data_IF_326948064612
#
_entry.id   IF_326948064612
#
_cell.length_a   1.000
_cell.length_b   1.000
_cell.length_c   1.000
_cell.angle_alpha   90.00
_cell.angle_beta   90.00
_cell.angle_gamma   90.00
#
_symmetry.space_group_name_H-M   'P 1'
#
loop_
_entity.id
_entity.type
_entity.pdbx_description
1 polymer ?
#
# COMPACT_ATOMS: atom_id res chain seq x y z
N UNK A 1 17.91 -32.67 -4.29
CA UNK A 1 16.46 -32.34 -3.79
C UNK A 1 16.58 -31.04 -2.90
N UNK A 2 16.50 -30.04 -3.17
CA UNK A 2 16.37 -28.79 -2.64
C UNK A 2 15.42 -28.65 -1.78
N UNK A 3 15.57 -28.84 -0.59
CA UNK A 3 14.82 -28.55 0.97
C UNK A 3 13.88 -27.28 0.58
N UNK A 4 12.77 -27.27 0.60
CA UNK A 4 11.53 -25.86 1.02
C UNK A 4 12.01 -24.74 1.94
N UNK A 5 12.90 -25.11 2.78
CA UNK A 5 13.10 -24.29 3.60
C UNK A 5 14.31 -23.53 3.13
N UNK A 6 15.41 -23.60 2.30
CA UNK A 6 16.24 -23.13 1.66
C UNK A 6 15.47 -21.85 1.08
N UNK A 7 14.39 -21.63 0.46
CA UNK A 7 13.41 -20.77 -0.45
C UNK A 7 12.77 -19.60 0.59
N UNK A 8 12.96 -20.00 1.98
CA UNK A 8 12.32 -19.43 3.33
C UNK A 8 13.48 -18.67 4.10
N UNK A 9 14.62 -18.69 3.48
CA UNK A 9 15.91 -18.11 4.29
C UNK A 9 16.17 -16.70 3.57
N UNK A 10 16.21 -15.81 4.74
CA UNK A 10 16.77 -14.21 3.89
C UNK A 10 17.87 -13.95 4.76
N UNK A 11 18.72 -13.20 4.23
CA UNK A 11 19.98 -12.46 4.28
C UNK A 11 20.10 -11.05 4.69
N UNK A 12 20.98 -10.55 5.42
CA UNK A 12 21.23 -8.89 5.02
C UNK A 12 22.38 -9.04 5.08
N UNK A 13 22.88 -8.16 4.33
CA UNK A 13 24.79 -7.93 4.53
C UNK A 13 25.35 -7.66 5.94
N UNK A 14 24.76 -6.79 6.88
CA UNK A 14 24.87 -6.58 7.58
C UNK A 14 25.26 -8.01 8.72
N UNK A 15 24.08 -8.67 8.64
CA UNK A 15 24.08 -9.66 9.50
C UNK A 15 24.52 -11.44 8.51
N UNK A 16 25.47 -11.36 9.31
CA UNK A 16 26.00 -13.28 8.77
C UNK A 16 24.81 -14.45 9.43
N UNK A 17 23.80 -13.95 9.65
CA UNK A 17 22.75 -15.29 10.05
C UNK A 17 21.42 -14.72 9.29
N UNK A 18 21.17 -15.95 8.56
CA UNK A 18 20.11 -16.04 7.79
C UNK A 18 18.97 -15.97 8.59
N UNK A 19 17.80 -15.46 8.42
CA UNK A 19 16.33 -15.46 9.12
C UNK A 19 15.25 -16.14 8.08
N UNK A 20 14.99 -17.49 8.71
CA UNK A 20 14.15 -18.41 8.06
C UNK A 20 12.43 -17.27 8.44
N UNK A 21 11.87 -16.81 7.47
CA UNK A 21 10.74 -16.62 6.92
C UNK A 21 9.54 -17.29 6.09
N UNK A 22 8.68 -18.07 7.09
CA UNK A 22 8.00 -18.92 6.80
C UNK A 22 6.81 -18.10 6.39
N UNK A 23 6.16 -18.67 4.38
CA UNK A 23 5.38 -17.79 3.85
C UNK A 23 3.88 -18.32 4.03
N UNK A 24 3.42 -19.42 5.13
CA UNK A 24 2.43 -19.72 5.69
C UNK A 24 2.22 -19.58 7.10
N UNK A 25 1.53 -19.25 7.87
CA UNK A 25 1.34 -19.62 9.14
C UNK A 25 0.65 -20.88 9.71
N UNK A 26 -0.65 -21.09 8.88
CA UNK A 26 -1.34 -22.33 9.21
C UNK A 26 -1.92 -22.95 7.98
N UNK A 27 -1.39 -24.09 8.14
CA UNK A 27 -2.25 -25.21 6.46
C UNK A 27 -3.29 -25.99 7.35
N UNK A 28 -4.26 -25.88 7.00
CA UNK A 28 -5.47 -27.20 7.49
C UNK A 28 -6.52 -27.15 6.51
N UNK A 29 -7.42 -28.52 6.52
CA UNK A 29 -8.47 -28.91 5.98
C UNK A 29 -9.62 -28.95 5.98
N UNK A 30 -10.64 -28.23 5.38
CA UNK A 30 -11.76 -28.00 6.03
C UNK A 30 -12.96 -28.12 4.37
N UNK A 31 -13.73 -29.34 5.03
CA UNK A 31 -14.20 -29.99 3.81
C UNK A 31 -13.38 -30.33 2.66
N UNK A 32 -12.31 -31.15 3.07
CA UNK A 32 -11.87 -31.50 1.86
C UNK A 32 -11.05 -30.45 0.51
N UNK A 33 -10.97 -29.41 1.37
CA UNK A 33 -10.53 -28.24 0.61
C UNK A 33 -9.16 -28.05 1.61
N UNK A 34 -8.06 -27.49 1.12
CA UNK A 34 -6.84 -27.09 1.28
C UNK A 34 -6.96 -25.67 2.15
N UNK A 35 -7.14 -25.12 3.19
CA UNK A 35 -6.88 -23.89 3.50
C UNK A 35 -5.54 -23.21 4.07
N UNK A 36 -4.63 -22.53 3.17
CA UNK A 36 -3.96 -22.06 3.87
C UNK A 36 -3.40 -20.36 4.28
N UNK A 37 -3.22 -20.16 5.56
CA UNK A 37 -3.30 -18.84 5.80
C UNK A 37 -1.87 -18.19 5.73
N UNK A 38 -2.05 -17.02 4.76
CA UNK A 38 -0.59 -17.04 4.72
C UNK A 38 -0.51 -15.33 5.74
N UNK A 39 1.28 -15.44 6.15
CA UNK A 39 2.04 -14.37 6.86
C UNK A 39 1.22 -13.41 6.07
N UNK A 40 1.36 -12.80 4.74
CA UNK A 40 0.62 -11.36 4.44
C UNK A 40 -0.39 -11.19 4.61
N UNK A 41 -1.65 -12.15 4.40
CA UNK A 41 -2.53 -11.57 4.38
C UNK A 41 -2.92 -11.28 6.53
N UNK A 42 -2.55 -12.03 7.29
CA UNK A 42 -2.50 -11.65 8.81
C UNK A 42 -1.70 -10.00 8.67
N UNK A 43 -0.56 -9.81 8.15
CA UNK A 43 -0.30 -8.62 8.54
C UNK A 43 -0.81 -7.78 7.74
N UNK A 44 -1.52 -8.16 6.73
CA UNK A 44 -2.85 -6.39 6.49
C UNK A 44 -3.64 -6.61 7.11
N UNK A 45 -4.17 -7.57 7.93
CA UNK A 45 -5.25 -7.66 8.25
C UNK A 45 -4.87 -6.73 9.66
N UNK A 46 -3.98 -7.20 10.42
CA UNK A 46 -3.37 -6.57 11.77
C UNK A 46 -3.21 -4.86 11.40
N UNK A 47 -2.39 -4.87 10.28
CA UNK A 47 -2.42 -3.30 9.91
C UNK A 47 -3.66 -2.58 9.63
N UNK A 48 -4.71 -3.15 8.87
CA UNK A 48 -5.85 -2.46 9.03
C UNK A 48 -6.51 -2.46 10.66
N UNK A 49 -6.27 -3.52 11.13
CA UNK A 49 -6.94 -3.12 12.57
C UNK A 49 -6.64 -1.94 13.35
N UNK A 50 -5.20 -1.77 13.50
CA UNK A 50 -4.60 -0.64 13.84
C UNK A 50 -4.39 0.75 13.25
N UNK A 51 -4.99 0.60 12.05
CA UNK A 51 -5.49 1.93 11.26
C UNK A 51 -6.75 2.59 11.47
N UNK A 52 -7.99 1.10 11.90
CA UNK A 52 -8.94 1.61 12.14
C UNK A 52 -9.31 1.90 14.07
N UNK A 53 -8.34 1.07 14.29
CA UNK A 53 -8.37 1.21 15.90
C UNK A 53 -7.70 3.15 16.41
N UNK A 54 -6.49 3.38 15.44
CA UNK A 54 -6.11 4.67 15.45
C UNK A 54 -7.32 6.16 14.78
N UNK A 55 -7.92 5.57 13.57
CA UNK A 55 -9.12 6.17 13.18
C UNK A 55 -10.22 6.61 14.03
N UNK A 56 -10.68 5.46 14.92
CA UNK A 56 -11.72 5.63 15.83
C UNK A 56 -11.25 6.62 17.11
N UNK A 57 -10.18 6.22 17.19
CA UNK A 57 -9.10 7.04 18.22
C UNK A 57 -9.80 8.81 18.22
N UNK A 58 -9.53 8.75 16.91
CA UNK A 58 -9.60 10.19 16.22
C UNK A 58 -11.07 10.83 15.86
N UNK A 59 -11.93 9.59 15.67
CA UNK A 59 -13.24 9.86 15.15
C UNK A 59 -13.82 10.38 16.81
N UNK A 60 -13.61 9.84 17.40
CA UNK A 60 -14.25 10.28 19.18
C UNK A 60 -13.79 11.53 18.86
N UNK A 61 -12.89 12.07 19.13
CA UNK A 61 -12.09 13.30 19.12
C UNK A 61 -12.74 14.43 18.67
N UNK A 62 -13.10 13.87 17.43
CA UNK A 62 -14.19 14.79 16.19
C UNK A 62 -15.85 14.72 16.73
N UNK A 63 -16.18 14.06 17.67
CA UNK A 63 -17.35 13.97 18.05
C UNK A 63 -18.06 12.80 16.86
N UNK A 64 -17.67 12.37 16.20
CA UNK A 64 -18.27 11.29 15.14
C UNK A 64 -18.26 10.00 15.92
N UNK A 65 -19.63 9.52 16.24
CA UNK A 65 -19.60 7.98 16.38
C UNK A 65 -19.34 6.41 16.10
N UNK A 66 -19.24 6.00 16.83
CA UNK A 66 -18.34 4.72 16.32
C UNK A 66 -19.09 4.28 15.11
N UNK A 67 -20.89 3.84 15.36
CA UNK A 67 -21.74 3.76 14.64
C UNK A 67 -21.35 4.57 13.31
N UNK A 68 -21.13 5.70 13.04
CA UNK A 68 -21.06 6.66 11.95
C UNK A 68 -19.55 5.82 11.39
N UNK A 69 -18.59 5.54 12.21
CA UNK A 69 -17.26 5.22 11.44
C UNK A 69 -16.99 3.47 11.26
N UNK A 70 -17.76 2.89 11.85
CA UNK A 70 -17.81 1.38 11.44
C UNK A 70 -19.03 1.44 10.53
N UNK A 71 -19.98 1.98 9.73
CA UNK A 71 -20.59 2.32 8.37
C UNK A 71 -19.67 2.58 7.22
N UNK A 72 -18.58 3.30 7.64
CA UNK A 72 -17.84 3.96 6.74
C UNK A 72 -16.56 2.75 6.45
N UNK A 73 -16.25 2.18 7.53
CA UNK A 73 -15.54 0.55 7.35
C UNK A 73 -15.81 -0.36 6.47
N UNK A 74 -17.41 -0.63 7.00
CA UNK A 74 -17.77 -1.71 6.50
C UNK A 74 -18.41 -1.65 5.14
N UNK A 75 -19.30 -0.33 4.84
CA UNK A 75 -19.54 -0.08 3.24
C UNK A 75 -18.36 0.28 2.30
N UNK A 76 -17.11 0.91 3.04
CA UNK A 76 -15.93 0.83 2.34
C UNK A 76 -15.58 -0.01 2.02
N UNK A 77 -15.32 -1.27 2.73
CA UNK A 77 -14.53 -1.78 2.61
C UNK A 77 -15.19 -3.22 1.39
N UNK A 78 -16.18 -3.77 1.78
CA UNK A 78 -17.35 -4.02 0.94
C UNK A 78 -17.32 -3.94 -0.99
N UNK A 79 -17.30 -2.20 -0.91
CA UNK A 79 -17.39 -1.44 -1.88
C UNK A 79 -16.06 -1.52 -2.65
N UNK A 80 -15.64 -1.26 -1.60
CA UNK A 80 -13.47 -1.58 -2.37
C UNK A 80 -13.42 -3.28 -3.08
N UNK A 81 -13.46 -3.98 -2.22
CA UNK A 81 -13.76 -5.23 -2.80
C UNK A 81 -14.67 -5.58 -3.98
N UNK A 82 -15.51 -5.22 -3.76
CA UNK A 82 -16.26 -5.50 -5.17
C UNK A 82 -15.78 -4.53 -6.27
N UNK A 83 -15.40 -3.29 -6.22
CA UNK A 83 -14.83 -2.48 -6.97
C UNK A 83 -13.21 -3.04 -7.45
N UNK A 84 -12.71 -3.73 -6.94
CA UNK A 84 -11.68 -4.04 -6.74
C UNK A 84 -11.96 -5.56 -8.49
N UNK A 85 -12.84 -6.01 -8.26
CA UNK A 85 -13.15 -7.39 -8.72
C UNK A 85 -13.73 -6.74 -9.77
N UNK A 86 -14.77 -6.29 -9.83
CA UNK A 86 -15.53 -5.32 -11.63
C UNK A 86 -14.11 -4.86 -12.09
N UNK A 87 -13.32 -3.55 -11.80
CA UNK A 87 -12.65 -3.41 -12.47
C UNK A 87 -11.38 -4.39 -13.18
N UNK A 88 -11.46 -5.23 -12.58
CA UNK A 88 -10.24 -6.66 -13.03
C UNK A 88 -11.06 -6.98 -13.94
N UNK A 89 -12.08 -7.67 -13.77
CA UNK A 89 -13.07 -8.66 -14.54
C UNK A 89 -13.29 -7.33 -16.20
N UNK A 90 -14.02 -6.14 -15.77
CA UNK A 90 -13.83 -5.35 -17.10
C UNK A 90 -12.70 -5.28 -18.11
N UNK A 91 -11.07 -4.87 -17.15
CA UNK A 91 -10.45 -4.80 -17.99
C UNK A 91 -9.55 -6.23 -18.44
N UNK A 92 -10.61 -7.92 -18.15
CA UNK A 92 -10.17 -8.87 -18.58
C UNK A 92 -11.31 -9.31 -19.26
N UNK A 93 -12.27 -8.60 -20.06
CA UNK A 93 -13.84 -9.09 -20.11
C UNK A 93 -13.49 -10.40 -21.06
N UNK A 94 -12.41 -10.21 -22.46
CA UNK A 94 -12.61 -11.01 -23.25
C UNK A 94 -12.42 -12.48 -22.43
N UNK A 95 -11.76 -12.64 -21.68
CA UNK A 95 -11.89 -13.76 -20.74
C UNK A 95 -13.01 -14.14 -19.85
N UNK A 96 -13.17 -13.44 -19.11
CA UNK A 96 -14.34 -13.39 -18.18
C UNK A 96 -15.68 -13.81 -19.31
N UNK A 97 -16.09 -13.20 -20.55
CA UNK A 97 -17.63 -13.45 -20.82
C UNK A 97 -17.18 -14.68 -21.73
N UNK A 98 -16.51 -15.72 -21.60
CA UNK A 98 -16.99 -16.74 -21.39
C UNK A 98 -16.67 -17.93 -20.29
N UNK A 99 -16.21 -17.35 -19.29
CA UNK A 99 -16.01 -17.77 -17.88
C UNK A 99 -16.90 -16.72 -17.09
N UNK A 100 -18.24 -16.94 -17.30
CA UNK A 100 -18.92 -16.01 -16.45
C UNK A 100 -18.91 -16.52 -14.93
N UNK A 101 -19.11 -18.26 -14.22
CA UNK A 101 -18.75 -18.35 -12.86
C UNK A 101 -17.75 -18.58 -12.95
N UNK A 102 -16.93 -17.72 -13.27
CA UNK A 102 -15.49 -17.60 -12.23
C UNK A 102 -15.54 -15.76 -11.91
N UNK A 103 -16.53 -14.94 -12.29
CA UNK A 103 -16.57 -13.63 -11.68
C UNK A 103 -16.81 -13.22 -10.63
N UNK A 104 -17.54 -13.66 -9.61
CA UNK A 104 -17.73 -14.13 -8.22
C UNK A 104 -16.55 -14.69 -7.42
N UNK A 105 -15.47 -15.78 -8.01
CA UNK A 105 -14.32 -15.80 -7.43
C UNK A 105 -13.39 -15.24 -7.00
N UNK A 106 -13.66 -14.72 -6.10
CA UNK A 106 -12.14 -13.52 -5.21
C UNK A 106 -11.41 -14.16 -4.42
N UNK A 107 -11.24 -15.43 -4.27
CA UNK A 107 -10.30 -16.39 -3.52
C UNK A 107 -9.59 -16.86 -4.63
N UNK A 108 -9.50 -16.59 -5.70
CA UNK A 108 -8.51 -17.06 -6.96
C UNK A 108 -7.86 -16.20 -6.88
N UNK A 109 -7.81 -14.75 -6.49
CA UNK A 109 -6.69 -13.71 -6.88
C UNK A 109 -8.02 -12.69 -7.89
N UNK A 110 -6.97 -11.72 -8.70
CA UNK A 110 -8.13 -11.37 -9.74
C UNK A 110 -8.52 -9.68 -9.09
N UNK A 111 -8.20 -9.15 -8.06
CA UNK A 111 -8.27 -8.08 -7.51
C UNK A 111 -7.10 -6.71 -8.29
N UNK A 112 -8.10 -5.91 -8.67
CA UNK A 112 -7.40 -5.03 -8.97
C UNK A 112 -7.31 -3.55 -8.08
N UNK A 113 -6.33 -3.00 -7.84
CA UNK A 113 -6.30 -1.64 -6.57
C UNK A 113 -6.94 -0.80 -7.24
N UNK A 114 -6.58 -0.24 -7.86
CA UNK A 114 -7.76 1.40 -8.63
C UNK A 114 -8.89 0.71 -8.12
N UNK A 115 -9.85 0.09 -8.53
CA UNK A 115 -11.05 -0.47 -8.35
C UNK A 115 -11.47 -0.66 -7.34
N UNK A 116 -10.60 -0.96 -5.97
CA UNK A 116 -10.82 -0.93 -4.93
C UNK A 116 -10.84 0.20 -4.43
N UNK A 117 -9.88 1.37 -4.65
CA UNK A 117 -9.60 2.76 -4.12
C UNK A 117 -11.13 3.18 -5.02
N UNK A 118 -11.67 3.26 -6.02
CA UNK A 118 -12.93 3.97 -6.33
C UNK A 118 -13.73 3.49 -5.73
N UNK A 119 -14.14 2.55 -5.35
CA UNK A 119 -15.12 1.47 -5.16
C UNK A 119 -15.24 2.56 -3.52
N UNK A 120 -14.04 2.03 -3.09
CA UNK A 120 -14.17 2.57 -1.02
C UNK A 120 -14.32 3.93 -0.92
N UNK A 121 -13.62 4.51 -2.13
CA UNK A 121 -14.27 6.14 -2.07
C UNK A 121 -15.62 6.82 -2.01
N UNK A 122 -16.29 6.11 -2.95
CA UNK A 122 -17.81 5.78 -4.01
C UNK A 122 -18.19 5.79 -2.69
N UNK A 123 -18.27 4.63 -1.80
CA UNK A 123 -18.96 4.23 -0.57
C UNK A 123 -18.86 5.53 0.33
N UNK A 124 -17.30 5.28 0.46
CA UNK A 124 -17.21 6.48 1.49
C UNK A 124 -17.73 7.61 1.53
N UNK A 125 -17.92 8.90 0.24
CA UNK A 125 -19.21 9.62 0.15
C UNK A 125 -20.09 9.78 0.12
N UNK A 126 -20.63 7.97 -0.10
CA UNK A 126 -22.05 8.20 -0.17
C UNK A 126 -22.43 8.21 1.64
N UNK A 127 -21.70 7.36 2.22
CA UNK A 127 -21.53 7.41 3.51
C UNK A 127 -22.21 8.22 4.37
N UNK A 128 -20.49 9.52 4.12
CA UNK A 128 -20.54 10.84 4.89
C UNK A 128 -21.84 11.65 4.05
N UNK A 129 -22.48 11.45 3.21
CA UNK A 129 -23.49 12.34 3.14
C UNK A 129 -24.56 12.01 3.31
N UNK A 130 -25.02 10.51 3.40
CA UNK A 130 -26.33 10.11 4.18
C UNK A 130 -26.08 10.03 5.96
N UNK A 131 -24.72 10.15 6.17
CA UNK A 131 -24.48 9.95 8.08
C UNK A 131 -24.05 11.51 8.64
N UNK A 132 -24.25 12.53 6.98
CA UNK A 132 -23.98 13.90 7.75
C UNK A 132 -22.67 13.88 8.19
N UNK A 133 -21.30 13.47 7.55
CA UNK A 133 -20.14 13.54 8.01
C UNK A 133 -19.25 14.26 7.41
N UNK A 134 -18.43 15.11 8.27
CA UNK A 134 -17.63 16.38 7.31
C UNK A 134 -16.41 15.39 6.59
N UNK A 135 -16.74 15.43 5.15
CA UNK A 135 -15.85 14.59 4.26
C UNK A 135 -14.12 14.90 4.54
N UNK A 136 -14.08 16.19 4.83
CA UNK A 136 -12.17 16.52 5.19
C UNK A 136 -12.39 16.24 6.35
N UNK A 137 -13.21 15.91 7.31
CA UNK A 137 -12.30 15.27 8.93
C UNK A 137 -12.34 14.21 8.05
N UNK A 138 -13.14 12.82 7.43
CA UNK A 138 -12.63 11.89 7.12
C UNK A 138 -11.48 11.16 6.59
N UNK A 139 -11.42 12.15 5.59
CA UNK A 139 -10.25 12.15 4.64
C UNK A 139 -8.90 12.09 5.71
N UNK A 140 -8.73 13.43 6.40
CA UNK A 140 -8.11 13.36 7.64
C UNK A 140 -7.66 12.39 8.42
N UNK A 141 -8.55 11.59 9.03
CA UNK A 141 -8.39 10.41 9.49
C UNK A 141 -8.36 9.26 9.16
N UNK A 142 -8.52 9.19 7.34
CA UNK A 142 -8.00 8.38 6.38
C UNK A 142 -6.96 8.60 5.97
N UNK A 143 -6.23 9.96 5.82
CA UNK A 143 -5.03 9.87 5.36
C UNK A 143 -4.15 9.45 6.34
N UNK A 144 -4.10 9.95 7.83
CA UNK A 144 -2.70 9.64 8.54
C UNK A 144 -2.91 7.84 8.86
N UNK A 145 -4.40 7.13 9.29
CA UNK A 145 -4.22 6.25 9.43
C UNK A 145 -3.77 4.96 8.17
N UNK A 146 -4.11 5.58 7.06
CA UNK A 146 -3.32 4.78 5.99
C UNK A 146 -1.69 4.66 5.95
N UNK A 147 -1.13 5.28 6.61
CA UNK A 147 0.45 5.13 6.88
C UNK A 147 0.79 4.41 7.86
N UNK A 148 -0.29 4.40 8.98
CA UNK A 148 0.26 2.71 9.83
C UNK A 148 -0.09 1.41 8.93
N UNK A 149 -1.29 1.41 8.11
CA UNK A 149 -1.21 0.17 7.33
C UNK A 149 -0.38 -0.06 6.39
N UNK A 150 -0.51 0.75 5.83
CA UNK A 150 0.34 0.81 4.16
C UNK A 150 2.01 0.32 5.09
N UNK A 151 2.61 1.11 6.00
CA UNK A 151 4.08 0.91 6.80
C UNK A 151 3.79 -0.60 7.35
N UNK A 152 3.14 -1.13 7.95
CA UNK A 152 2.78 -2.59 8.40
C UNK A 152 2.56 -3.26 7.50
N UNK A 153 1.64 -3.25 6.27
CA UNK A 153 1.61 -4.22 4.97
C UNK A 153 2.97 -4.25 4.32
N UNK A 154 3.72 -3.24 4.06
CA UNK A 154 5.35 -3.41 3.76
C UNK A 154 5.56 -4.52 4.48
N UNK A 155 5.85 -5.01 5.30
CA UNK A 155 6.00 -6.46 5.94
C UNK A 155 5.40 -7.77 5.34
N UNK A 156 4.60 -7.26 4.75
CA UNK A 156 3.76 -8.51 3.72
C UNK A 156 4.58 -8.77 2.70
N UNK A 157 4.89 -7.57 2.27
CA UNK A 157 6.07 -7.78 1.03
C UNK A 157 7.19 -8.68 1.19
N UNK A 158 7.46 -8.06 2.42
CA UNK A 158 9.25 -9.11 3.13
C UNK A 158 8.69 -10.57 3.28
N UNK A 159 7.21 -10.98 3.89
CA UNK A 159 7.46 -12.26 4.23
C UNK A 159 7.31 -13.06 3.00
N UNK A 160 6.75 -12.46 1.65
CA UNK A 160 6.56 -12.77 0.40
C UNK A 160 8.01 -12.78 -0.63
N UNK A 161 8.82 -11.87 0.37
CA UNK A 161 10.15 -11.77 -0.67
C UNK A 161 10.15 -11.22 -1.84
N UNK A 162 8.95 -9.99 -2.30
CA UNK A 162 8.60 -9.86 -3.06
C UNK A 162 8.61 -8.09 -3.53
N UNK A 163 8.81 -7.31 -4.79
CA UNK A 163 8.62 -5.90 -4.31
C UNK A 163 9.61 -5.49 -4.29
N UNK A 164 11.46 -6.41 -3.88
CA UNK A 164 12.59 -5.82 -4.03
C UNK A 164 12.69 -4.63 -5.13
N UNK A 165 14.14 -4.13 -4.55
CA UNK A 165 15.11 -3.12 -5.91
C UNK A 165 15.62 -3.65 -6.25
N UNK A 166 16.45 -2.86 -7.53
CA UNK A 166 17.88 -3.52 -7.92
C UNK A 166 18.65 -4.02 -6.92
N UNK A 167 20.18 -4.69 -7.50
CA UNK A 167 21.27 -4.45 -6.80
C UNK A 167 21.81 -3.47 -6.01
N UNK A 168 22.53 -3.75 -4.92
CA UNK A 168 22.81 -2.67 -4.10
C UNK A 168 23.95 -3.26 -3.20
N UNK A 169 25.01 -2.55 -3.03
CA UNK A 169 26.25 -2.85 -2.28
C UNK A 169 25.80 -2.08 -0.97
N UNK A 170 25.19 -1.76 -0.33
CA UNK A 170 24.70 -1.06 0.59
C UNK A 170 25.18 -2.38 1.90
N UNK A 171 24.90 -1.92 2.95
CA UNK A 171 25.38 -2.95 4.17
C UNK A 171 23.99 -3.50 4.68
N UNK A 172 22.63 -3.15 4.65
CA UNK A 172 21.37 -3.40 4.57
C UNK A 172 21.30 -3.95 3.26
N UNK A 173 21.66 -4.26 2.63
CA UNK A 173 20.94 -5.32 1.04
C UNK A 173 20.66 -6.77 1.20
N UNK A 174 19.40 -7.00 0.53
CA UNK A 174 18.78 -8.32 1.63
C UNK A 174 19.25 -9.39 0.11
N UNK A 175 19.21 -10.70 0.51
CA UNK A 175 19.66 -11.45 -0.44
C UNK A 175 18.36 -12.77 -0.02
N UNK A 176 17.85 -13.72 -0.72
CA UNK A 176 17.63 -14.91 -0.27
C UNK A 176 17.54 -15.85 -1.79
N UNK A 177 17.59 -17.12 -2.01
CA UNK A 177 17.05 -18.35 -3.30
C UNK A 177 16.18 -18.06 -3.59
N UNK A 178 14.61 -17.30 -2.97
CA UNK A 178 13.68 -16.70 -4.13
C UNK A 178 13.97 -15.59 -4.41
N UNK A 179 14.48 -14.43 -3.72
CA UNK A 179 14.93 -13.52 -4.85
C UNK A 179 15.52 -13.70 -6.17
N UNK A 180 16.76 -14.67 -6.10
CA UNK A 180 17.66 -14.97 -7.03
C UNK A 180 16.70 -15.82 -8.45
N UNK A 181 16.21 -16.93 -7.82
CA UNK A 181 15.10 -17.57 -8.91
C UNK A 181 14.13 -16.91 -9.33
N UNK A 182 13.30 -15.54 -8.66
CA UNK A 182 12.59 -14.60 -9.28
C UNK A 182 13.53 -13.94 -10.46
N UNK A 183 15.04 -13.28 -10.00
CA UNK A 183 15.52 -12.29 -10.88
C UNK A 183 15.78 -13.02 -12.31
N UNK A 184 15.99 -14.41 -12.14
CA UNK A 184 16.58 -15.33 -12.92
C UNK A 184 15.32 -15.84 -14.24
N UNK A 185 14.23 -15.90 -13.24
CA UNK A 185 12.64 -15.93 -14.32
C UNK A 185 12.33 -14.98 -14.29
N UNK A 186 12.53 -13.68 -14.29
CA UNK A 186 12.07 -12.60 -14.74
C UNK A 186 13.34 -12.05 -15.77
N UNK A 187 14.50 -12.34 -15.84
CA UNK A 187 15.34 -11.73 -17.02
C UNK A 187 15.27 -11.09 -17.95
N UNK A 188 14.61 -11.62 -18.76
CA UNK A 188 14.35 -11.46 -20.38
C UNK A 188 13.38 -10.03 -19.58
N UNK A 189 12.59 -10.06 -19.33
CA UNK A 189 11.62 -9.09 -18.59
C UNK A 189 12.30 -7.78 -18.25
N UNK A 190 13.04 -7.94 -17.31
CA UNK A 190 14.05 -7.19 -17.15
C UNK A 190 15.26 -6.54 -18.05
N UNK A 191 15.87 -7.40 -18.74
CA UNK A 191 15.98 -7.04 -19.90
C UNK A 191 15.31 -5.77 -20.82
N UNK A 192 14.28 -6.35 -21.25
CA UNK A 192 13.25 -5.56 -21.91
C UNK A 192 13.10 -3.84 -21.52
N UNK A 193 13.37 -4.18 -19.90
CA UNK A 193 13.19 -2.39 -19.16
C UNK A 193 14.78 -2.11 -19.18
N UNK A 194 15.86 -2.44 -19.62
CA UNK A 194 16.75 -2.12 -19.32
C UNK A 194 17.67 -2.26 -18.04
N UNK A 195 16.87 -3.03 -17.34
CA UNK A 195 17.35 -3.18 -16.21
C UNK A 195 18.24 -4.95 -16.08
N UNK A 196 19.43 -4.44 -15.85
CA UNK A 196 20.34 -5.83 -15.33
C UNK A 196 20.97 -6.24 -14.08
N UNK A 197 20.36 -7.33 -13.77
CA UNK A 197 21.07 -7.60 -12.30
C UNK A 197 21.32 -9.37 -12.35
N UNK A 198 21.93 -9.24 -10.97
CA UNK A 198 22.94 -10.31 -10.90
C UNK A 198 21.93 -10.72 -9.98
N UNK A 199 21.72 -12.29 -10.00
CA UNK A 199 20.88 -13.36 -8.71
C UNK A 199 21.46 -13.86 -7.52
N UNK A 200 23.21 -13.24 -7.42
CA UNK A 200 23.72 -13.89 -6.37
C UNK A 200 24.30 -12.38 -6.07
N UNK A 201 23.71 -11.30 -6.25
CA UNK A 201 24.08 -9.82 -5.45
C UNK A 201 22.82 -9.46 -4.22
N UNK A 202 22.70 -8.87 -3.23
CA UNK A 202 21.92 -8.20 -2.31
C UNK A 202 21.28 -7.17 -3.37
N UNK A 203 20.04 -6.87 -3.32
CA UNK A 203 19.04 -6.30 -3.25
C UNK A 203 18.48 -4.87 -2.73
N UNK A 204 18.05 -3.87 -3.00
CA UNK A 204 17.38 -3.10 -1.89
C UNK A 204 16.19 -3.82 -1.58
N UNK A 205 16.07 -3.51 0.53
CA UNK A 205 14.88 -4.02 0.89
C UNK A 205 13.90 -2.98 0.48
N UNK A 206 13.44 -2.75 -0.52
CA UNK A 206 12.65 -1.66 -0.68
C UNK A 206 11.01 -1.54 0.61
N UNK A 207 10.93 -2.58 0.93
CA UNK A 207 9.55 -2.52 2.04
C UNK A 207 10.32 -1.97 3.18
N UNK A 208 11.27 -2.08 3.10
CA UNK A 208 12.11 -1.26 4.48
C UNK A 208 11.79 0.72 4.68
N UNK A 209 12.21 0.69 3.35
CA UNK A 209 12.45 1.88 3.14
C UNK A 209 10.89 2.39 3.04
N UNK A 210 9.96 1.93 2.48
CA UNK A 210 8.57 2.34 2.20
C UNK A 210 7.95 2.31 3.96
N UNK A 211 8.07 1.06 4.55
CA UNK A 211 7.99 1.11 6.11
C UNK A 211 8.50 2.57 6.75
N UNK A 212 9.54 2.65 6.88
CA UNK A 212 10.07 3.87 7.54
C UNK A 212 9.49 5.11 6.87
N UNK A 213 9.52 5.13 5.74
CA UNK A 213 8.94 6.52 5.40
C UNK A 213 7.48 7.03 5.75
N UNK A 214 6.64 5.82 6.02
CA UNK A 214 5.41 5.68 6.13
C UNK A 214 5.33 6.21 7.77
N UNK A 215 6.10 5.56 8.41
CA UNK A 215 6.73 5.78 10.23
C UNK A 215 7.03 7.32 10.56
N UNK A 216 7.84 7.57 9.19
CA UNK A 216 7.99 8.80 9.75
C UNK A 216 7.31 10.09 9.29
N UNK A 217 6.07 9.54 8.49
CA UNK A 217 5.19 10.37 7.65
C UNK A 217 3.95 10.57 8.56
N UNK A 218 3.63 9.30 9.15
CA UNK A 218 2.68 9.06 10.77
C UNK A 218 3.24 10.32 11.69
N UNK A 219 4.33 10.37 11.87
CA UNK A 219 5.26 10.93 13.41
C UNK A 219 4.63 12.31 12.97
N UNK A 220 5.07 12.54 11.47
CA UNK A 220 4.99 14.02 11.51
C UNK A 220 3.70 14.89 11.41
N UNK A 221 2.86 13.60 10.61
CA UNK A 221 1.28 13.93 10.67
C UNK A 221 0.32 14.10 12.32
N UNK A 222 0.83 13.36 12.81
CA UNK A 222 0.24 12.75 14.03
C UNK A 222 0.80 14.45 15.26
N UNK A 223 1.91 15.13 14.62
CA UNK A 223 2.41 16.06 15.47
C UNK A 223 2.03 17.36 14.67
N UNK A 224 1.39 17.46 13.78
CA UNK A 224 0.33 18.47 12.89
C UNK A 224 -0.98 18.22 13.71
N UNK A 225 -1.41 17.35 13.57
CA UNK A 225 -2.91 17.02 13.94
C UNK A 225 -2.73 17.36 15.48
N UNK A 226 -1.99 17.31 16.45
CA UNK A 226 -1.67 17.75 17.71
C UNK A 226 -1.60 18.72 18.09
N UNK A 227 -0.61 19.86 17.24
CA UNK A 227 -0.58 21.31 17.43
C UNK A 227 -0.63 21.96 16.36
N UNK A 228 -0.88 21.81 15.58
CA UNK A 228 -0.41 22.59 13.84
C UNK A 228 -1.55 22.55 12.94
N UNK A 229 -3.01 21.53 13.38
CA UNK A 229 -3.89 21.45 12.54
C UNK A 229 -4.61 22.77 12.72
N UNK A 230 -4.92 23.49 11.64
CA UNK A 230 -5.53 24.76 11.40
C UNK A 230 -6.95 24.64 10.75
N UNK A 231 -6.93 23.54 9.25
CA UNK A 231 -8.21 23.32 8.87
C UNK A 231 -8.56 21.90 8.30
N UNK A 232 -9.70 21.74 8.10
CA UNK A 232 -10.38 19.99 7.93
C UNK A 232 -9.68 20.05 6.45
N UNK A 233 -9.15 18.57 6.30
CA UNK A 233 -8.46 18.52 4.94
C UNK A 233 -6.88 18.41 5.25
N UNK A 234 -6.25 19.22 5.94
CA UNK A 234 -4.64 19.38 6.40
C UNK A 234 -3.89 18.06 6.60
N UNK A 235 -4.29 16.94 6.65
CA UNK A 235 -3.79 15.83 7.47
C UNK A 235 -3.76 15.11 5.92
N UNK A 236 -5.28 14.78 5.12
CA UNK A 236 -4.67 14.46 3.86
C UNK A 236 -4.23 15.03 2.90
N UNK A 237 -4.16 15.73 2.49
CA UNK A 237 -3.25 17.21 1.82
C UNK A 237 -1.77 16.63 2.27
N UNK A 238 -0.97 16.69 3.50
CA UNK A 238 -0.28 16.48 3.65
C UNK A 238 0.07 14.90 3.44
N UNK A 239 -0.50 13.94 4.02
CA UNK A 239 -0.16 12.46 3.18
C UNK A 239 -0.25 12.50 2.19
N UNK A 240 -1.44 13.27 1.22
CA UNK A 240 -0.97 12.64 -0.43
C UNK A 240 0.45 13.36 -1.01
N UNK A 241 1.20 14.50 -0.28
CA UNK A 241 2.07 15.44 -0.41
C UNK A 241 3.50 14.36 -0.06
N UNK A 242 3.39 13.74 1.41
CA UNK A 242 4.15 12.86 2.11
C UNK A 242 4.35 11.86 1.25
N UNK A 243 3.37 10.96 0.89
CA UNK A 243 3.05 9.51 0.53
C UNK A 243 3.58 9.86 -1.20
N UNK A 244 3.19 11.01 -2.13
CA UNK A 244 3.50 11.18 -3.17
C UNK A 244 4.96 11.14 -4.17
N UNK A 245 5.51 11.98 -2.55
CA UNK A 245 7.29 12.45 -2.61
C UNK A 245 8.33 10.63 -2.53
N UNK A 246 7.34 10.15 -1.21
CA UNK A 246 7.94 9.11 -0.93
C UNK A 246 7.80 7.77 -2.17
N UNK A 247 6.68 7.81 -2.74
CA UNK A 247 6.69 6.76 -3.58
C UNK A 247 7.24 7.46 -5.22
N UNK A 248 7.56 8.50 -5.47
CA UNK A 248 8.22 8.83 -6.25
C UNK A 248 10.05 8.75 -6.24
N UNK A 249 10.35 9.10 -5.00
CA UNK A 249 11.70 8.53 -4.64
C UNK A 249 12.17 7.04 -4.36
N UNK A 250 11.10 6.17 -4.02
CA UNK A 250 11.35 4.44 -3.93
C UNK A 250 10.95 3.61 -5.14
N UNK A 251 10.31 4.75 -5.84
CA UNK A 251 10.27 4.05 -7.30
C UNK A 251 10.81 3.70 -8.12
N UNK A 252 12.00 4.77 -8.29
CA UNK A 252 13.31 4.77 -8.69
C UNK A 252 14.11 3.32 -8.61
N UNK A 253 14.21 2.87 -7.18
CA UNK A 253 14.70 1.62 -6.84
C UNK A 253 14.07 0.12 -7.37
N UNK A 254 12.43 0.59 -7.76
CA UNK A 254 12.00 -0.71 -8.14
C UNK A 254 12.30 -1.14 -9.38
N UNK A 255 12.20 -2.39 -9.55
CA UNK A 255 12.32 -3.43 -10.54
C UNK A 255 11.11 -3.75 -11.46
N UNK A 256 9.31 -4.01 -10.71
CA UNK A 256 8.57 -4.47 -11.12
C UNK A 256 7.47 -3.34 -11.74
N UNK A 257 8.04 -1.88 -12.07
CA UNK A 257 7.52 -0.83 -12.34
C UNK A 257 7.06 -1.06 -14.13
N UNK A 258 6.08 -0.44 -13.89
CA UNK A 258 5.69 -0.26 -15.13
C UNK A 258 6.07 1.53 -15.81
N UNK A 259 6.36 1.43 -17.13
CA UNK A 259 7.10 2.68 -18.21
C UNK A 259 5.87 2.86 -18.61
N UNK A 260 6.08 3.99 -19.28
CA UNK A 260 5.37 4.91 -20.18
C UNK A 260 5.76 4.31 -21.73
N UNK A 261 5.16 4.00 -22.77
CA UNK A 261 5.13 3.40 -23.80
C UNK A 261 6.93 3.94 -24.53
N UNK A 262 7.83 3.62 -24.83
CA UNK A 262 9.14 3.88 -25.35
C UNK A 262 10.06 5.36 -24.28
N UNK A 263 9.76 4.83 -24.07
CA UNK A 263 10.23 6.04 -22.47
C UNK A 263 11.12 5.05 -21.33
N UNK A 264 12.31 5.76 -20.62
CA UNK A 264 12.51 5.29 -19.38
C UNK A 264 11.74 5.77 -18.32
N UNK A 265 10.66 6.66 -18.37
CA UNK A 265 10.03 7.23 -17.49
C UNK A 265 8.93 6.34 -16.89
N UNK A 266 8.76 6.04 -15.43
CA UNK A 266 7.80 5.34 -14.86
C UNK A 266 7.06 6.13 -14.80
N UNK A 267 5.25 5.54 -15.09
CA UNK A 267 4.23 6.22 -14.89
C UNK A 267 3.83 6.16 -12.91
N UNK A 268 4.78 5.71 -12.60
CA UNK A 268 4.33 5.61 -11.03
C UNK A 268 4.42 7.01 -10.74
N UNK A 269 6.14 6.95 -11.10
CA UNK A 269 7.07 8.46 -10.52
C UNK A 269 5.72 9.61 -11.05
N UNK A 270 5.66 9.47 -12.43
CA UNK A 270 5.03 10.66 -12.77
C UNK A 270 3.65 11.28 -12.17
N UNK A 271 2.60 9.81 -11.73
CA UNK A 271 1.84 10.08 -10.91
C UNK A 271 1.41 10.82 -9.52
N UNK A 272 2.76 9.80 -9.11
CA UNK A 272 3.41 10.36 -7.38
C UNK A 272 3.87 11.84 -7.65
N UNK A 273 4.56 12.28 -8.41
CA UNK A 273 4.57 13.25 -8.34
C UNK A 273 3.79 14.60 -8.60
N UNK A 274 3.07 14.20 -9.64
CA UNK A 274 1.42 15.25 -9.94
C UNK A 274 0.82 15.05 -8.72
N UNK A 275 0.87 14.37 -8.39
CA UNK A 275 -0.02 14.53 -6.52
C UNK A 275 0.55 14.78 -5.56
N UNK A 276 1.63 14.77 -5.32
CA UNK A 276 2.74 15.04 -4.35
C UNK A 276 2.51 16.94 -4.81
N UNK A 277 2.70 17.21 -5.98
CA UNK A 277 2.67 18.69 -5.90
C UNK A 277 1.42 19.53 -5.92
N UNK A 278 -0.07 18.78 -6.61
CA UNK A 278 -1.24 19.20 -6.16
C UNK A 278 -1.46 19.32 -4.88
N UNK A 279 -1.12 18.09 -4.00
CA UNK A 279 -1.51 18.30 -2.46
C UNK A 279 -0.69 19.43 -1.62
N UNK A 280 0.80 19.70 -1.96
CA UNK A 280 1.34 20.51 -1.77
C UNK A 280 1.11 21.85 -1.93
N UNK A 281 0.47 22.32 -3.24
CA UNK A 281 0.45 23.59 -3.51
C UNK A 281 -1.34 23.88 -2.69
N UNK A 282 -2.11 22.53 -2.63
CA UNK A 282 -3.70 23.10 -1.66
C UNK A 282 -3.44 23.16 -0.56
N UNK A 283 -2.22 22.67 0.01
CA UNK A 283 -1.88 22.57 0.87
C UNK A 283 -1.46 23.98 1.75
N UNK A 284 -0.21 24.30 1.08
CA UNK A 284 0.45 25.97 1.18
C UNK A 284 -0.90 26.88 0.68
N UNK A 285 -2.10 26.80 -0.16
CA UNK A 285 -3.28 27.76 -0.65
C UNK A 285 -4.25 27.91 0.91
N UNK A 286 -4.63 26.77 1.01
CA UNK A 286 -6.05 26.45 2.43
C UNK A 286 -4.84 27.17 3.68
N UNK A 287 -3.32 26.79 4.20
CA UNK A 287 -3.04 27.05 4.70
C UNK A 287 -2.37 28.73 4.93
N UNK A 288 -2.28 29.37 4.16
CA UNK A 288 -2.43 31.24 3.36
C UNK A 288 -3.77 31.64 4.17
N UNK A 289 -4.55 31.50 3.25
CA UNK A 289 -6.35 31.39 3.10
C UNK A 289 -6.74 31.66 4.68
N UNK A 290 -6.39 30.45 5.34
CA UNK A 290 -6.62 29.78 6.55
C UNK A 290 -5.82 31.43 8.08
N UNK A 291 -4.69 31.78 7.60
CA UNK A 291 -3.86 32.25 8.54
C UNK A 291 -4.33 33.89 7.84
N UNK A 292 -4.80 34.61 7.37
CA UNK A 292 -5.39 35.65 6.85
C UNK A 292 -6.72 35.82 7.18
N UNK A 293 -7.51 34.99 7.23
CA UNK A 293 -8.93 34.55 7.97
C UNK A 293 -8.87 35.26 9.16
N UNK A 294 -8.04 35.02 9.82
CA UNK A 294 -7.62 35.02 11.30
C UNK A 294 -6.87 36.13 11.73
N UNK A 295 -7.07 36.97 10.57
CA UNK A 295 -5.98 38.66 10.93
C UNK A 295 -7.11 39.52 10.54
N UNK A 296 -8.37 39.12 10.36
CA UNK A 296 -9.55 40.03 9.92
C UNK A 296 -10.55 39.94 11.83
#
# INVERSE_FOLDING_TARGET
MMSMSDFTTVYFTWIKRGFNIPSTLVEFSLFGNEISIKFYGVIIAFGFILAALFGGRMAYKWRISLDKMLDVLIYGTLAGIIGARAYYVIFQWDYYKLHPAEIPQIWQGGLAIYGGIIGGLIAALIVCKVRKINILNLLDMGGISLLIGQGIGRWGNFMNQEAFGTNTDAPWGMWSRKIAATIIQDSQLLAEKGITMDPNKPVHPTFLYESLWCLIGFLILYVIYKKFRKFSGQLFLGYGAWYGLGRMIIEGFRTDSLYIAHTTIRVSQVVSGALMLVCLVLYIVCLLYTSDGCRR
#
